data_IF_326510298726
#
_entry.id   IF_326510298726
#
_cell.length_a   1.000
_cell.length_b   1.000
_cell.length_c   1.000
_cell.angle_alpha   90.00
_cell.angle_beta   90.00
_cell.angle_gamma   90.00
#
_symmetry.space_group_name_H-M   'P 1'
#
loop_
_entity.id
_entity.type
_entity.pdbx_description
1 polymer ?
#
# COMPACT_ATOMS: atom_id res chain seq x y z
N UNK A 1 -14.76 -12.70 -15.64
CA UNK A 1 -15.80 -13.63 -14.69
C UNK A 1 -16.66 -12.93 -13.41
N UNK A 2 -17.87 -14.05 -13.23
CA UNK A 2 -18.25 -13.37 -11.87
C UNK A 2 -18.46 -14.15 -10.59
N UNK A 3 -17.89 -12.98 -9.42
CA UNK A 3 -17.15 -13.67 -8.25
C UNK A 3 -18.55 -13.71 -7.42
N UNK A 4 -18.16 -14.95 -6.69
CA UNK A 4 -20.13 -15.13 -6.08
C UNK A 4 -19.73 -14.55 -4.55
N UNK A 5 -20.69 -14.17 -4.10
CA UNK A 5 -21.00 -13.66 -2.51
C UNK A 5 -21.29 -14.88 -1.61
N UNK A 6 -20.49 -14.47 -0.35
CA UNK A 6 -20.01 -15.62 0.49
C UNK A 6 -21.36 -15.58 1.70
N UNK A 7 -22.10 -16.25 2.05
CA UNK A 7 -23.18 -16.07 3.08
C UNK A 7 -22.33 -15.95 4.44
N UNK A 8 -20.95 -16.18 4.79
CA UNK A 8 -20.29 -16.21 5.67
C UNK A 8 -18.97 -15.68 5.77
N UNK A 9 -18.04 -15.07 6.45
CA UNK A 9 -16.72 -14.65 6.15
C UNK A 9 -16.10 -15.96 6.17
N UNK A 10 -15.03 -16.60 5.90
CA UNK A 10 -14.04 -17.74 6.06
C UNK A 10 -12.93 -17.25 7.16
N UNK A 11 -12.57 -18.27 7.83
CA UNK A 11 -11.39 -17.33 8.65
C UNK A 11 -10.02 -17.68 7.70
N UNK A 12 -9.16 -17.05 7.65
CA UNK A 12 -7.96 -16.77 7.12
C UNK A 12 -6.96 -17.74 8.17
N UNK A 13 -6.82 -18.72 8.08
CA UNK A 13 -5.60 -19.68 8.63
C UNK A 13 -4.77 -20.47 7.86
N UNK A 14 -5.23 -20.51 6.20
CA UNK A 14 -3.95 -20.81 5.27
C UNK A 14 -4.69 -22.45 5.34
N UNK A 15 -6.04 -22.73 5.41
CA UNK A 15 -6.61 -24.23 5.54
C UNK A 15 -7.20 -24.63 4.40
N UNK A 16 -8.15 -23.66 3.92
CA UNK A 16 -9.29 -23.93 3.06
C UNK A 16 -10.62 -24.67 3.16
N UNK A 17 -10.90 -24.69 4.56
CA UNK A 17 -11.69 -25.97 4.58
C UNK A 17 -13.00 -25.73 4.84
N UNK A 18 -13.35 -24.27 5.34
CA UNK A 18 -14.69 -23.98 5.17
C UNK A 18 -15.34 -24.37 3.84
N UNK A 19 -16.72 -24.33 4.04
CA UNK A 19 -17.66 -24.27 3.13
C UNK A 19 -18.17 -23.54 2.01
N UNK A 20 -17.74 -22.34 2.80
CA UNK A 20 -17.94 -21.30 1.77
C UNK A 20 -16.90 -21.48 0.40
N UNK A 21 -15.60 -21.70 0.41
CA UNK A 21 -14.59 -22.16 -0.46
C UNK A 21 -15.43 -22.80 -1.82
N UNK A 22 -15.93 -23.94 -1.36
CA UNK A 22 -17.27 -24.94 -2.75
C UNK A 22 -17.44 -24.08 -3.62
N UNK A 23 -18.33 -22.76 -3.00
CA UNK A 23 -18.67 -21.89 -3.67
C UNK A 23 -17.84 -20.59 -4.58
N UNK A 24 -16.80 -20.70 -4.32
CA UNK A 24 -15.55 -20.22 -4.76
C UNK A 24 -15.77 -19.76 -6.10
N UNK A 25 -15.48 -18.65 -6.97
CA UNK A 25 -14.91 -18.44 -8.63
C UNK A 25 -13.40 -19.34 -8.79
N UNK A 26 -13.12 -20.54 -9.26
CA UNK A 26 -11.86 -21.04 -9.26
C UNK A 26 -11.11 -20.30 -10.72
N UNK A 27 -10.37 -19.82 -10.84
CA UNK A 27 -9.21 -19.65 -11.60
C UNK A 27 -8.37 -20.71 -12.42
N UNK A 28 -8.21 -21.12 -13.01
CA UNK A 28 -7.09 -22.62 -12.97
C UNK A 28 -6.22 -21.92 -14.66
N UNK A 29 -5.62 -22.88 -15.15
CA UNK A 29 -5.05 -23.29 -16.37
C UNK A 29 -4.25 -22.11 -16.53
N UNK A 30 -3.23 -21.55 -15.99
CA UNK A 30 -1.78 -20.35 -15.64
C UNK A 30 -1.29 -20.54 -17.16
N UNK A 31 -0.39 -19.94 -17.61
CA UNK A 31 0.55 -19.96 -18.34
C UNK A 31 1.76 -18.93 -17.81
N UNK A 32 3.18 -19.98 -18.30
CA UNK A 32 4.18 -19.59 -17.89
C UNK A 32 4.26 -18.43 -19.10
N UNK A 33 4.27 -17.46 -18.47
CA UNK A 33 5.26 -16.10 -19.44
C UNK A 33 6.44 -15.55 -19.52
N UNK A 34 7.49 -16.07 -18.71
CA UNK A 34 8.74 -16.07 -18.34
C UNK A 34 8.99 -17.45 -17.36
N UNK A 35 10.61 -17.77 -18.47
CA UNK A 35 10.80 -17.55 -19.18
C UNK A 35 10.58 -18.10 -20.63
N UNK A 36 9.32 -18.70 -20.86
CA UNK A 36 9.00 -19.11 -21.79
C UNK A 36 7.98 -18.08 -22.55
N UNK A 37 7.38 -18.47 -23.54
CA UNK A 37 5.89 -17.44 -24.02
C UNK A 37 4.57 -17.67 -24.01
N UNK A 38 3.88 -17.68 -22.89
CA UNK A 38 2.38 -18.45 -23.38
C UNK A 38 2.24 -19.58 -22.98
N UNK A 39 3.32 -20.95 -22.56
CA UNK A 39 3.30 -22.65 -22.67
C UNK A 39 2.55 -22.78 -21.29
N UNK A 40 2.35 -23.95 -21.23
CA UNK A 40 2.32 -24.56 -20.10
C UNK A 40 3.51 -24.47 -18.55
N UNK A 41 3.00 -23.75 -17.64
CA UNK A 41 3.57 -23.73 -16.44
C UNK A 41 4.42 -24.82 -15.71
N UNK A 42 5.43 -24.88 -14.93
CA UNK A 42 5.99 -26.14 -14.68
C UNK A 42 5.68 -26.73 -13.24
N UNK A 43 4.64 -25.56 -12.78
CA UNK A 43 3.67 -26.04 -11.77
C UNK A 43 2.29 -25.23 -11.83
N UNK A 44 1.50 -26.10 -11.29
CA UNK A 44 -0.28 -25.96 -11.47
C UNK A 44 -0.62 -24.81 -10.65
N UNK A 45 -1.11 -23.92 -10.55
CA UNK A 45 -1.61 -22.90 -9.37
C UNK A 45 -3.25 -22.63 -9.85
N UNK A 46 -4.16 -22.61 -8.39
CA UNK A 46 -5.68 -22.05 -8.92
C UNK A 46 -5.95 -21.28 -7.93
N UNK A 47 -6.58 -20.22 -8.23
CA UNK A 47 -6.99 -19.47 -7.46
C UNK A 47 -8.07 -19.23 -7.00
N UNK A 48 -9.10 -19.16 -5.60
CA UNK A 48 -10.48 -19.00 -5.53
C UNK A 48 -10.35 -17.59 -5.08
N UNK A 49 -11.98 -17.49 -5.45
CA UNK A 49 -12.27 -15.65 -5.26
C UNK A 49 -13.69 -15.89 -4.78
N UNK A 50 -13.91 -15.23 -3.61
CA UNK A 50 -15.19 -14.82 -3.12
C UNK A 50 -15.49 -13.49 -2.33
N UNK A 51 -16.38 -13.17 -2.11
CA UNK A 51 -17.16 -11.95 -1.64
C UNK A 51 -18.23 -11.74 -0.55
N UNK A 52 -18.17 -11.16 0.35
CA UNK A 52 -18.99 -10.52 1.28
C UNK A 52 -19.10 -9.20 0.94
N UNK A 53 -20.02 -8.33 1.61
CA UNK A 53 -20.90 -6.81 1.77
C UNK A 53 -19.22 -6.02 2.07
N UNK A 54 -18.68 -6.80 3.14
CA UNK A 54 -17.09 -5.67 3.74
C UNK A 54 -15.93 -6.36 2.87
N UNK A 55 -15.51 -7.45 2.56
CA UNK A 55 -14.05 -7.91 2.20
C UNK A 55 -14.25 -8.41 0.59
N UNK A 56 -13.07 -8.60 -0.18
CA UNK A 56 -12.62 -9.18 -0.91
C UNK A 56 -12.05 -10.44 -0.69
N UNK A 57 -12.69 -11.95 -0.65
CA UNK A 57 -12.17 -12.65 -0.26
C UNK A 57 -10.98 -13.81 -1.37
N UNK A 58 -9.57 -13.77 -1.51
CA UNK A 58 -8.49 -14.61 -2.16
C UNK A 58 -7.74 -15.66 -1.42
N UNK A 59 -7.71 -16.67 -2.27
CA UNK A 59 -6.62 -17.92 -1.81
C UNK A 59 -6.29 -18.26 -3.23
N UNK A 60 -5.21 -18.35 -2.44
CA UNK A 60 -4.07 -19.00 -4.09
C UNK A 60 -4.14 -20.54 -3.20
N UNK A 61 -3.76 -21.48 -4.08
CA UNK A 61 -3.78 -22.86 -4.07
C UNK A 61 -2.24 -22.84 -4.85
N UNK A 62 -0.94 -23.38 -4.74
CA UNK A 62 0.42 -23.59 -5.85
C UNK A 62 1.00 -24.63 -5.30
N UNK A 63 0.51 -25.37 -6.40
CA UNK A 63 0.86 -26.93 -6.26
C UNK A 63 2.50 -26.84 -6.57
N UNK A 64 3.05 -27.68 -5.42
CA UNK A 64 4.29 -28.10 -5.89
C UNK A 64 4.85 -29.01 -4.35
N UNK A 65 6.19 -29.68 -4.60
CA UNK A 65 6.98 -30.35 -3.95
C UNK A 65 7.12 -29.09 -2.34
N UNK A 66 6.62 -29.54 -1.34
CA UNK A 66 7.03 -28.92 -0.34
C UNK A 66 8.64 -28.43 0.32
N UNK A 67 9.36 -29.60 -0.06
CA UNK A 67 10.67 -29.15 0.45
C UNK A 67 11.58 -28.56 -0.66
N UNK A 68 10.76 -27.94 -1.96
CA UNK A 68 11.26 -27.27 -2.90
C UNK A 68 10.61 -25.75 -2.80
N UNK A 69 9.60 -25.54 -1.89
CA UNK A 69 9.25 -24.36 -1.69
C UNK A 69 10.14 -22.95 -1.25
N UNK A 70 10.23 -22.01 -1.84
CA UNK A 70 11.29 -21.05 -1.15
C UNK A 70 10.15 -19.91 0.06
N UNK A 71 10.55 -20.19 1.01
CA UNK A 71 9.93 -19.57 2.12
C UNK A 71 10.88 -19.02 3.37
N UNK A 72 10.41 -17.61 3.59
CA UNK A 72 11.42 -17.52 4.74
C UNK A 72 10.55 -16.32 5.68
N UNK A 73 10.94 -16.05 6.67
CA UNK A 73 9.97 -15.08 7.48
C UNK A 73 10.61 -13.72 7.35
N UNK A 74 10.25 -13.62 6.17
CA UNK A 74 10.72 -11.62 5.59
C UNK A 74 9.71 -10.46 6.42
N UNK A 75 10.56 -9.21 6.90
CA UNK A 75 9.66 -8.09 6.58
C UNK A 75 8.55 -8.23 5.20
N UNK A 76 7.48 -7.30 5.63
CA UNK A 76 7.13 -7.10 4.54
C UNK A 76 7.59 -6.11 3.24
N UNK A 77 6.79 -6.05 2.33
CA UNK A 77 7.43 -5.45 1.13
C UNK A 77 9.40 -6.12 0.45
N UNK A 78 9.70 -7.23 1.20
CA UNK A 78 11.03 -7.52 1.33
C UNK A 78 10.79 -9.21 0.87
N UNK A 79 9.48 -9.57 0.54
CA UNK A 79 9.02 -10.79 0.47
C UNK A 79 9.77 -11.44 -1.11
N UNK A 80 9.98 -10.69 -1.99
CA UNK A 80 10.64 -11.11 -3.82
C UNK A 80 11.63 -11.82 -3.84
N UNK A 81 12.98 -12.48 -3.36
CA UNK A 81 13.27 -13.16 -3.01
C UNK A 81 13.05 -14.47 -2.64
N UNK A 82 11.25 -14.82 -2.30
CA UNK A 82 10.64 -16.18 -2.11
C UNK A 82 10.45 -16.34 -3.10
N UNK A 83 9.48 -17.87 -3.30
CA UNK A 83 8.35 -18.23 -4.32
C UNK A 83 7.51 -17.36 -3.77
N UNK A 84 6.33 -16.55 -4.80
CA UNK A 84 5.16 -15.60 -3.96
C UNK A 84 4.31 -15.57 -4.94
N UNK A 85 2.89 -15.75 -4.48
CA UNK A 85 1.53 -15.25 -5.43
C UNK A 85 1.27 -14.04 -5.80
N UNK A 86 0.95 -13.58 -6.31
CA UNK A 86 0.30 -12.07 -6.40
C UNK A 86 -0.87 -11.85 -7.62
N UNK A 87 -1.49 -10.99 -6.78
CA UNK A 87 -2.50 -9.83 -8.17
C UNK A 87 -2.22 -8.70 -8.32
N UNK A 88 -3.04 -8.18 -9.03
CA UNK A 88 -3.12 -6.82 -9.35
C UNK A 88 -4.77 -6.18 -9.89
N UNK A 89 -5.07 -5.43 -9.24
CA UNK A 89 -6.68 -5.15 -9.52
C UNK A 89 -6.72 -3.71 -9.85
N UNK A 90 -7.20 -3.23 -10.88
CA UNK A 90 -7.67 -2.42 -11.69
C UNK A 90 -9.13 -2.15 -11.56
N UNK A 91 -9.34 -1.67 -9.70
CA UNK A 91 -10.87 -1.52 -9.57
C UNK A 91 -11.79 0.25 -10.17
N UNK A 92 -11.44 0.42 -10.96
CA UNK A 92 -12.20 1.70 -11.93
C UNK A 92 -12.31 0.95 -13.34
N UNK A 93 -11.03 -0.13 -13.85
CA UNK A 93 -11.18 -0.67 -14.97
C UNK A 93 -11.20 0.59 -15.97
N UNK A 94 -9.78 1.46 -15.96
CA UNK A 94 -9.70 2.50 -16.33
C UNK A 94 -8.57 2.41 -17.54
N UNK A 95 -7.42 1.48 -16.64
CA UNK A 95 -6.50 0.49 -17.19
C UNK A 95 -4.85 1.93 -17.32
N UNK A 96 -5.15 2.45 -15.96
CA UNK A 96 -4.12 3.30 -15.64
C UNK A 96 -3.51 3.29 -14.33
N UNK A 97 -4.41 2.28 -13.25
CA UNK A 97 -3.70 2.25 -12.01
C UNK A 97 -4.40 1.17 -11.81
N UNK A 98 -3.21 0.21 -10.68
CA UNK A 98 -3.96 -0.86 -10.22
C UNK A 98 -3.33 -1.06 -8.88
N UNK A 99 -3.90 -1.75 -7.71
CA UNK A 99 -3.52 -2.35 -6.56
C UNK A 99 -3.03 -3.23 -6.84
N UNK A 100 -1.50 -3.35 -6.28
CA UNK A 100 -0.50 -4.74 -6.56
C UNK A 100 -0.82 -5.60 -5.34
N UNK A 101 -0.77 -6.82 -4.74
CA UNK A 101 -0.39 -7.85 -3.81
C UNK A 101 0.10 -8.65 -4.25
N UNK A 102 1.15 -8.92 -3.01
CA UNK A 102 1.61 -9.93 -3.30
C UNK A 102 1.93 -10.66 -1.65
N UNK A 103 2.22 -12.38 -1.57
CA UNK A 103 2.49 -12.60 -0.84
C UNK A 103 3.79 -14.12 -0.80
N UNK A 104 4.23 -14.46 -0.09
CA UNK A 104 4.77 -15.29 0.13
C UNK A 104 3.77 -16.52 0.40
N UNK A 105 4.60 -17.65 0.42
CA UNK A 105 4.33 -19.18 0.90
C UNK A 105 3.66 -19.05 2.51
N UNK A 106 4.45 -18.31 3.21
CA UNK A 106 3.98 -18.00 4.96
C UNK A 106 3.05 -17.14 5.01
N UNK A 107 2.06 -16.23 3.71
CA UNK A 107 1.59 -15.03 3.74
C UNK A 107 2.17 -13.76 4.20
N UNK A 108 3.34 -13.48 4.10
CA UNK A 108 3.69 -12.38 4.33
C UNK A 108 3.40 -11.69 3.09
N UNK A 109 3.25 -10.62 3.57
CA UNK A 109 2.38 -8.93 2.11
C UNK A 109 3.84 -8.61 1.95
N UNK A 110 2.98 -8.07 0.64
CA UNK A 110 3.87 -7.26 -0.09
C UNK A 110 3.14 -6.50 -1.04
N UNK A 111 3.24 -5.03 -1.25
CA UNK A 111 2.01 -4.22 -1.66
C UNK A 111 1.89 -3.00 -2.59
N UNK A 112 1.51 -2.40 -3.40
CA UNK A 112 2.16 -1.47 -4.53
C UNK A 112 0.82 -0.77 -5.23
N UNK A 113 1.11 -0.11 -5.99
CA UNK A 113 0.59 0.24 -7.38
C UNK A 113 1.43 0.29 -8.29
N UNK A 114 0.86 -0.18 -9.22
CA UNK A 114 1.02 -0.10 -11.02
C UNK A 114 0.51 0.71 -11.85
N UNK A 115 0.84 1.86 -12.13
CA UNK A 115 0.91 2.70 -12.98
C UNK A 115 0.94 2.96 -14.29
N UNK A 116 0.79 2.31 -15.24
CA UNK A 116 1.01 2.44 -16.77
C UNK A 116 2.09 3.36 -16.60
N UNK A 117 2.81 2.80 -17.82
CA UNK A 117 4.05 3.83 -18.31
C UNK A 117 5.27 4.86 -17.23
N UNK A 118 4.37 4.28 -15.93
CA UNK A 118 5.76 4.59 -14.71
C UNK A 118 6.35 3.53 -14.05
N UNK A 119 5.58 2.55 -13.79
CA UNK A 119 5.87 1.32 -13.51
C UNK A 119 5.31 1.23 -11.65
N UNK A 120 6.00 0.08 -10.85
CA UNK A 120 5.45 -0.28 -9.88
C UNK A 120 6.09 0.99 -8.71
N UNK A 121 4.57 1.31 -7.68
CA UNK A 121 5.08 1.98 -6.52
C UNK A 121 4.48 1.47 -5.31
N UNK A 122 6.04 0.49 -4.21
CA UNK A 122 5.82 0.28 -3.22
C UNK A 122 5.76 1.20 -2.09
N UNK A 123 5.48 2.19 -1.78
CA UNK A 123 5.13 3.17 -0.94
C UNK A 123 3.66 2.92 -0.40
N UNK A 124 2.68 1.96 -1.21
CA UNK A 124 1.09 2.54 -0.37
C UNK A 124 1.84 1.29 0.70
N UNK A 125 0.84 0.92 1.58
CA UNK A 125 0.40 0.02 2.79
C UNK A 125 -0.84 0.13 2.55
N UNK A 126 -1.70 -1.00 2.26
CA UNK A 126 -2.92 -1.54 1.85
C UNK A 126 -2.88 -2.81 3.04
N UNK A 127 -4.05 -2.19 3.87
CA UNK A 127 -4.61 -2.95 5.43
C UNK A 127 -5.45 -4.15 4.44
N UNK A 128 -4.94 -5.32 4.96
CA UNK A 128 -5.19 -6.54 4.33
C UNK A 128 -5.40 -7.96 5.50
N UNK A 129 -5.65 -8.51 5.82
CA UNK A 129 -6.02 -10.14 6.36
C UNK A 129 -4.49 -11.28 5.28
N UNK A 130 -3.87 -11.95 6.13
CA UNK A 130 -3.43 -12.97 4.89
C UNK A 130 -3.03 -14.20 5.82
N UNK A 131 -2.82 -14.97 5.30
CA UNK A 131 -1.99 -16.28 6.05
C UNK A 131 -1.85 -17.51 5.05
N UNK A 132 -0.55 -18.23 5.21
CA UNK A 132 -0.21 -18.59 4.35
C UNK A 132 0.68 -20.15 5.32
N UNK A 133 0.10 -20.88 4.04
CA UNK A 133 0.64 -22.46 4.98
C UNK A 133 1.35 -23.67 4.28
N UNK A 134 2.44 -23.97 4.07
CA UNK A 134 2.87 -24.87 3.26
C UNK A 134 2.93 -26.28 4.01
N UNK A 135 2.07 -27.08 2.94
CA UNK A 135 1.71 -28.42 2.88
C UNK A 135 2.34 -29.43 2.19
N UNK A 136 1.53 -30.94 1.79
CA UNK A 136 2.08 -31.79 1.40
C UNK A 136 1.79 -31.73 -0.83
N UNK A 137 1.12 -30.34 -0.23
CA UNK A 137 0.38 -30.50 -2.14
C UNK A 137 1.22 -29.37 -2.54
N UNK A 138 1.67 -28.39 -1.57
CA UNK A 138 2.72 -27.44 -1.86
C UNK A 138 2.46 -26.20 -0.96
N UNK A 139 1.81 -25.55 -1.16
CA UNK A 139 1.30 -24.33 -0.37
C UNK A 139 -0.02 -23.70 -0.46
N UNK A 140 -0.32 -23.06 0.46
CA UNK A 140 -2.31 -21.97 0.40
C UNK A 140 -1.82 -21.23 1.21
N UNK A 141 -2.53 -19.63 0.69
CA UNK A 141 -2.21 -18.61 0.87
C UNK A 141 -3.95 -17.87 0.75
N UNK A 142 -4.24 -17.91 2.07
CA UNK A 142 -5.86 -17.09 2.33
C UNK A 142 -5.86 -15.46 2.24
N UNK A 143 -6.67 -14.70 1.86
CA UNK A 143 -6.16 -13.34 2.00
C UNK A 143 -7.61 -12.42 2.51
N UNK A 144 -8.18 -12.06 2.97
CA UNK A 144 -8.86 -10.67 3.26
C UNK A 144 -8.78 -9.62 3.26
N UNK A 145 -9.05 -9.19 1.89
CA UNK A 145 -8.86 -7.10 1.86
C UNK A 145 -10.48 -6.54 2.16
N UNK A 146 -10.39 -5.56 3.06
CA UNK A 146 -11.40 -5.00 3.55
C UNK A 146 -11.60 -3.89 2.20
N UNK A 147 -13.10 -3.61 1.77
CA UNK A 147 -13.22 -2.88 0.46
C UNK A 147 -13.27 -1.32 1.10
N UNK A 148 -13.17 -0.75 2.39
CA UNK A 148 -12.20 0.29 2.52
C UNK A 148 -11.08 0.29 2.77
N UNK A 149 -10.30 -0.51 2.35
CA UNK A 149 -8.66 -0.65 2.49
C UNK A 149 -8.32 0.06 0.71
N UNK A 150 -9.13 -0.10 0.30
CA UNK A 150 -8.98 0.46 -1.57
C UNK A 150 -9.81 1.12 -2.09
N UNK A 151 -9.77 1.86 -3.27
CA UNK A 151 -10.69 3.03 -4.08
C UNK A 151 -11.01 1.74 -4.88
N UNK A 152 -12.71 2.35 -5.41
CA UNK A 152 -12.81 1.33 -6.32
C UNK A 152 -14.66 1.54 -6.74
N UNK A 153 -14.71 1.40 -8.02
CA UNK A 153 -15.95 1.43 -8.76
C UNK A 153 -17.05 -0.03 -8.47
N UNK A 154 -18.68 0.09 -8.11
CA UNK A 154 -19.15 -1.18 -7.92
C UNK A 154 -20.54 -0.36 -8.34
N UNK A 155 -21.44 -1.87 -8.69
CA UNK A 155 -22.95 -1.70 -9.26
C UNK A 155 -23.16 -2.56 -10.29
N UNK A 156 -24.32 -2.38 -10.58
CA UNK A 156 -25.09 -2.78 -11.78
C UNK A 156 -23.87 -2.50 -12.66
N UNK A 157 -23.08 -3.82 -14.08
CA UNK A 157 -22.46 -3.62 -15.10
C UNK A 157 -21.03 -3.20 -14.79
N UNK A 158 -20.40 -2.83 -13.51
CA UNK A 158 -19.27 -2.52 -13.00
C UNK A 158 -18.29 -3.72 -13.33
N UNK A 159 -17.08 -3.33 -13.71
CA UNK A 159 -15.92 -4.69 -13.99
C UNK A 159 -14.93 -4.27 -13.15
N UNK A 160 -14.25 -4.56 -12.61
CA UNK A 160 -13.06 -4.51 -12.16
C UNK A 160 -11.43 -5.52 -13.09
N UNK A 161 -10.58 -4.65 -13.63
CA UNK A 161 -9.36 -5.16 -14.49
C UNK A 161 -8.53 -5.94 -13.28
N UNK A 162 -8.44 -7.61 -13.36
CA UNK A 162 -7.69 -8.40 -12.31
C UNK A 162 -6.68 -9.48 -13.31
N UNK A 163 -5.92 -9.54 -13.02
CA UNK A 163 -4.74 -10.13 -13.10
C UNK A 163 -4.21 -11.27 -12.34
N UNK A 164 -3.96 -12.14 -12.00
CA UNK A 164 -3.07 -13.62 -11.10
C UNK A 164 -1.91 -13.77 -11.43
N UNK A 165 -0.89 -13.99 -10.81
CA UNK A 165 0.26 -14.69 -11.19
C UNK A 165 0.87 -15.29 -9.72
N UNK A 166 2.11 -16.38 -10.10
CA UNK A 166 2.73 -17.04 -9.64
C UNK A 166 4.18 -16.44 -9.91
N UNK A 167 5.07 -16.33 -8.92
CA UNK A 167 6.34 -16.35 -9.15
C UNK A 167 7.37 -17.83 -8.23
N UNK A 168 8.18 -18.48 -9.17
CA UNK A 168 8.82 -20.09 -8.82
C UNK A 168 10.30 -19.50 -8.83
N UNK A 169 11.25 -19.27 -7.85
CA UNK A 169 12.20 -18.82 -7.64
C UNK A 169 13.44 -19.92 -8.51
N UNK A 170 13.31 -20.91 -8.21
CA UNK A 170 14.07 -22.39 -9.10
C UNK A 170 14.10 -22.47 -10.02
N UNK A 171 12.82 -22.16 -10.86
CA UNK A 171 12.62 -22.13 -12.55
C UNK A 171 13.26 -21.03 -13.02
N UNK A 172 14.41 -20.61 -12.50
CA UNK A 172 14.59 -19.27 -13.35
C UNK A 172 13.85 -18.26 -13.29
N UNK A 173 13.44 -18.09 -12.21
CA UNK A 173 12.32 -17.38 -11.49
C UNK A 173 11.09 -16.68 -12.56
N UNK A 174 10.76 -18.19 -13.05
CA UNK A 174 9.74 -18.24 -13.62
C UNK A 174 7.98 -17.79 -13.20
N UNK A 175 7.68 -17.00 -14.02
CA UNK A 175 6.06 -16.19 -13.78
C UNK A 175 5.43 -16.84 -14.29
N UNK A 176 4.06 -17.59 -13.97
CA UNK A 176 3.08 -17.90 -14.07
C UNK A 176 1.72 -16.66 -14.09
N UNK A 177 0.78 -16.89 -14.96
CA UNK A 177 0.15 -15.80 -15.30
C UNK A 177 -1.40 -16.68 -15.78
N UNK A 178 -2.59 -16.08 -14.77
CA UNK A 178 -3.85 -16.23 -15.50
C UNK A 178 -4.01 -16.03 -16.68
N UNK A 179 -3.99 -14.93 -17.04
CA UNK A 179 -4.27 -14.29 -18.59
C UNK A 179 -3.04 -14.99 -19.21
N UNK A 180 -3.06 -15.28 -20.72
CA UNK A 180 -1.67 -14.98 -21.51
C UNK A 180 -2.02 -13.64 -21.92
N UNK A 181 -0.10 -12.94 -21.58
CA UNK A 181 0.36 -12.32 -22.06
C UNK A 181 1.49 -12.05 -22.98
N UNK A 182 1.44 -10.99 -23.91
CA UNK A 182 1.68 -10.74 -25.33
C UNK A 182 2.96 -9.55 -25.05
N UNK A 183 3.93 -9.77 -25.27
CA UNK A 183 5.29 -9.24 -25.08
C UNK A 183 5.40 -7.94 -26.18
N UNK A 184 4.75 -8.09 -27.08
CA UNK A 184 4.22 -6.62 -28.01
C UNK A 184 3.45 -5.70 -27.47
N UNK A 185 2.54 -6.19 -26.58
CA UNK A 185 1.64 -4.70 -26.02
C UNK A 185 2.82 -4.31 -24.55
N UNK A 186 2.93 -3.53 -24.96
CA UNK A 186 3.53 -2.21 -23.58
C UNK A 186 2.01 -1.95 -22.60
N UNK A 187 1.44 -2.58 -22.46
CA UNK A 187 0.59 -2.72 -21.15
C UNK A 187 0.43 -3.94 -20.34
N UNK A 188 0.35 -3.41 -19.15
CA UNK A 188 -0.22 -4.93 -18.13
C UNK A 188 -1.72 -4.53 -18.31
N UNK A 189 -2.07 -3.16 -18.19
CA UNK A 189 -3.71 -3.43 -17.22
C UNK A 189 -4.54 -4.10 -18.24
N UNK A 190 -3.87 -3.46 -19.68
CA UNK A 190 -4.90 -4.02 -20.69
C UNK A 190 -4.98 -5.52 -21.39
N UNK A 191 -4.29 -5.94 -20.66
CA UNK A 191 -4.33 -7.61 -21.37
C UNK A 191 -5.13 -8.46 -19.65
N UNK A 192 -5.37 -7.62 -18.84
CA UNK A 192 -5.89 -7.95 -17.81
C UNK A 192 -7.10 -8.88 -17.65
N UNK A 193 -7.72 -9.30 -16.87
CA UNK A 193 -8.85 -10.35 -17.45
C UNK A 193 -9.83 -9.62 -16.37
N UNK A 194 -11.20 -9.94 -16.23
CA UNK A 194 -12.12 -9.23 -15.73
C UNK A 194 -12.95 -9.85 -14.80
N UNK A 195 -13.10 -9.19 -13.90
CA UNK A 195 -13.76 -9.48 -11.95
C UNK A 195 -15.48 -8.98 -12.40
N UNK A 196 -16.25 -9.63 -12.11
CA UNK A 196 -17.84 -8.69 -12.38
C UNK A 196 -18.34 -9.46 -11.19
N UNK A 197 -19.87 -8.63 -10.39
CA UNK A 197 -20.68 -9.68 -10.11
C UNK A 197 -20.26 -9.32 -8.42
N UNK A 198 -19.55 -8.20 -8.11
CA UNK A 198 -19.45 -7.65 -7.13
C UNK A 198 -20.45 -6.58 -6.64
N UNK A 199 -21.72 -7.06 -6.22
CA UNK A 199 -22.96 -6.02 -6.08
C UNK A 199 -23.42 -6.06 -4.22
N UNK A 200 -23.23 -4.97 -4.02
CA UNK A 200 -23.94 -4.92 -2.03
C UNK A 200 -22.63 -4.59 -1.43
N UNK A 201 -21.58 -4.10 -2.36
CA UNK A 201 -20.27 -3.76 -1.67
C UNK A 201 -20.59 -2.63 -0.71
N UNK A 202 -19.83 -2.44 0.22
CA UNK A 202 -20.29 -1.38 1.14
C UNK A 202 -19.19 0.19 0.47
N UNK A 203 -19.82 0.99 -0.15
CA UNK A 203 -19.36 1.73 0.11
C UNK A 203 -19.65 3.10 1.77
N UNK A 204 -18.42 2.29 2.40
CA UNK A 204 -18.30 2.71 3.52
C UNK A 204 -18.07 4.53 3.11
N UNK A 205 -18.45 5.13 4.31
CA UNK A 205 -18.50 6.99 4.05
C UNK A 205 -17.57 7.23 4.99
N UNK A 206 -16.14 7.62 4.82
CA UNK A 206 -15.17 7.67 6.06
C UNK A 206 -14.86 9.15 6.35
N UNK A 207 -15.46 9.76 7.72
CA UNK A 207 -14.62 10.58 8.41
C UNK A 207 -13.62 10.21 9.48
N UNK A 208 -12.46 10.78 9.06
CA UNK A 208 -11.45 10.52 10.17
C UNK A 208 -11.04 11.84 10.77
N UNK A 209 -11.13 12.12 12.03
CA UNK A 209 -10.67 13.03 12.70
C UNK A 209 -9.59 12.81 13.90
N UNK A 210 -8.66 13.54 13.43
CA UNK A 210 -7.18 13.54 13.95
C UNK A 210 -7.15 15.22 14.91
N UNK A 211 -7.76 14.86 16.30
CA UNK A 211 -7.31 15.90 17.03
C UNK A 211 -5.68 16.31 17.90
N UNK A 212 -5.16 16.90 17.33
CA UNK A 212 -4.10 17.66 18.25
C UNK A 212 -3.84 18.60 19.05
N UNK A 213 -3.14 18.58 20.03
CA UNK A 213 -2.53 19.42 21.08
C UNK A 213 -1.14 19.66 21.42
N UNK A 214 -1.15 20.94 20.83
CA UNK A 214 0.84 21.20 21.10
C UNK A 214 1.00 22.42 22.17
N UNK A 215 1.27 21.81 23.24
CA UNK A 215 1.85 22.90 24.34
C UNK A 215 3.89 23.09 24.44
N UNK A 216 3.90 24.64 24.20
CA UNK A 216 4.96 25.14 24.20
C UNK A 216 5.42 26.39 25.37
N UNK A 217 6.29 26.07 25.70
CA UNK A 217 6.89 27.38 26.79
C UNK A 217 8.27 27.68 26.22
N UNK A 218 8.54 29.09 25.67
CA UNK A 218 9.91 29.40 25.42
C UNK A 218 10.48 30.24 26.88
N UNK A 219 11.69 30.01 27.16
CA UNK A 219 12.32 30.83 28.15
C UNK A 219 13.27 31.70 26.83
N UNK A 220 13.31 33.51 27.50
CA UNK A 220 13.80 34.24 27.44
C UNK A 220 14.63 34.26 28.62
N UNK A 221 16.32 34.37 28.23
CA UNK A 221 17.76 34.78 28.82
C UNK A 221 17.78 36.40 29.16
N UNK A 222 17.09 36.80 30.21
CA UNK A 222 17.28 38.21 30.70
C UNK A 222 18.50 38.24 31.82
N UNK A 223 19.22 39.53 32.13
CA UNK A 223 20.08 40.27 32.74
C UNK A 223 18.86 39.73 33.85
N UNK A 224 20.09 39.16 35.23
CA UNK A 224 19.35 39.61 37.02
C UNK A 224 19.38 40.43 37.40
N UNK A 225 20.21 41.85 36.76
CA UNK A 225 20.25 43.06 37.22
C UNK A 225 20.53 44.02 36.73
N UNK A 226 20.33 45.15 37.07
CA UNK A 226 20.23 46.81 36.55
C UNK A 226 21.98 46.63 36.16
N UNK A 227 22.17 47.88 35.35
CA UNK A 227 23.68 48.09 34.95
C UNK A 227 24.75 47.02 35.72
N UNK A 228 25.05 46.44 34.86
CA UNK A 228 26.33 45.35 35.52
C UNK A 228 27.38 45.73 36.19
N UNK A 229 28.23 46.60 37.10
CA UNK A 229 29.49 46.66 37.36
C UNK A 229 30.60 46.38 36.75
N UNK A 230 31.12 47.27 36.29
CA UNK A 230 32.49 46.72 35.37
C UNK A 230 33.49 45.15 36.45
N UNK A 231 33.72 44.60 35.58
CA UNK A 231 34.07 42.79 36.71
C UNK A 231 33.32 42.36 37.07
N UNK A 232 31.74 42.14 36.95
CA UNK A 232 30.69 41.30 37.61
C UNK A 232 30.24 40.59 36.40
N UNK A 233 30.35 39.14 36.84
CA UNK A 233 29.68 38.02 35.75
C UNK A 233 28.24 38.15 36.49
N UNK A 234 27.08 38.57 35.40
CA UNK A 234 25.85 38.02 35.27
C UNK A 234 25.31 37.17 35.30
N UNK A 235 25.53 36.48 36.39
CA UNK A 235 24.58 34.77 35.84
C UNK A 235 23.43 34.37 35.26
N UNK A 236 22.80 35.87 34.65
CA UNK A 236 21.37 35.92 34.13
C UNK A 236 20.63 34.90 34.81
N UNK A 237 19.05 34.83 34.34
CA UNK A 237 18.01 34.21 34.66
C UNK A 237 16.81 34.03 33.43
N UNK A 238 16.68 32.98 33.46
CA UNK A 238 15.45 32.41 32.10
C UNK A 238 14.06 32.95 32.74
N UNK A 239 13.71 33.64 31.99
CA UNK A 239 12.00 34.19 32.22
C UNK A 239 11.63 33.44 31.24
N UNK A 240 10.25 32.45 31.77
CA UNK A 240 9.65 32.22 31.12
C UNK A 240 8.38 32.18 30.53
N UNK A 241 8.27 32.85 29.12
CA UNK A 241 6.81 33.18 28.56
C UNK A 241 5.74 32.13 28.86
N UNK A 242 4.67 32.28 29.13
CA UNK A 242 3.51 31.73 29.16
C UNK A 242 2.96 30.59 28.64
N UNK A 243 2.60 29.59 29.04
CA UNK A 243 2.64 27.80 28.03
C UNK A 243 2.00 28.47 27.04
N UNK A 244 2.09 27.97 25.48
CA UNK A 244 1.19 28.71 24.47
C UNK A 244 0.25 27.26 24.51
N UNK A 245 -1.08 27.60 24.10
CA UNK A 245 -1.68 25.90 23.59
C UNK A 245 -2.25 26.57 22.41
N UNK A 246 -1.87 25.07 21.43
CA UNK A 246 -2.25 25.39 20.42
C UNK A 246 -2.60 24.35 19.99
N UNK A 247 -4.39 24.03 19.86
CA UNK A 247 -4.74 23.00 19.60
C UNK A 247 -5.10 22.90 18.06
N UNK A 248 -5.12 21.68 17.57
CA UNK A 248 -5.00 21.66 15.95
C UNK A 248 -6.23 20.74 15.56
N UNK A 249 -6.88 20.58 14.41
CA UNK A 249 -7.63 19.49 14.04
C UNK A 249 -7.37 18.84 12.17
N UNK A 250 -7.09 17.85 12.29
CA UNK A 250 -7.14 17.50 10.99
C UNK A 250 -8.15 16.42 10.88
N UNK A 251 -8.76 16.97 9.28
CA UNK A 251 -10.58 16.15 9.32
C UNK A 251 -10.46 15.76 8.12
N UNK A 252 -10.22 13.89 7.55
CA UNK A 252 -10.75 13.85 6.13
C UNK A 252 -12.31 13.02 6.01
N UNK A 253 -12.24 13.37 4.72
CA UNK A 253 -13.80 13.05 4.75
C UNK A 253 -13.49 12.24 2.96
N UNK A 254 -14.38 11.39 2.78
CA UNK A 254 -14.65 10.31 2.01
C UNK A 254 -16.10 10.24 1.13
N UNK A 255 -16.48 11.07 0.48
CA UNK A 255 -18.11 11.35 0.45
C UNK A 255 -18.45 10.14 -0.59
N UNK A 256 -17.73 9.74 -1.68
CA UNK A 256 -17.52 8.88 -2.71
C UNK A 256 -16.07 8.56 -3.11
N UNK A 257 -16.21 6.99 -3.50
CA UNK A 257 -14.85 6.71 -4.57
C UNK A 257 -13.85 7.07 -5.04
N UNK A 258 -14.61 8.34 -5.45
CA UNK A 258 -14.20 9.24 -6.47
C UNK A 258 -13.52 10.47 -6.02
N UNK A 259 -13.94 10.81 -4.36
CA UNK A 259 -13.52 12.12 -4.00
C UNK A 259 -13.29 12.11 -2.61
N UNK A 260 -12.21 12.61 -2.02
CA UNK A 260 -11.31 12.63 -0.94
C UNK A 260 -11.25 14.21 -0.59
N UNK A 261 -11.40 14.74 0.75
CA UNK A 261 -11.78 15.82 1.17
C UNK A 261 -10.70 16.05 2.01
N UNK A 262 -9.82 16.58 2.02
CA UNK A 262 -8.86 16.57 3.21
C UNK A 262 -8.90 18.06 4.32
N UNK A 263 -9.06 18.32 5.35
CA UNK A 263 -8.86 19.67 5.71
C UNK A 263 -8.03 19.71 6.80
N UNK A 264 -7.25 20.61 7.18
CA UNK A 264 -6.47 20.88 8.41
C UNK A 264 -6.94 22.40 9.11
N UNK A 265 -6.58 22.35 9.96
CA UNK A 265 -6.92 23.95 10.84
C UNK A 265 -5.29 23.60 12.00
N UNK A 266 -4.55 24.27 12.16
CA UNK A 266 -3.78 24.91 12.65
C UNK A 266 -2.92 23.21 13.12
N UNK A 267 -2.06 22.65 11.37
CA UNK A 267 -1.77 21.69 11.82
C UNK A 267 -0.66 21.71 12.04
N UNK A 268 -0.28 20.40 13.32
CA UNK A 268 1.07 20.00 14.18
C UNK A 268 2.31 19.23 13.17
N UNK A 269 3.69 20.06 12.82
CA UNK A 269 4.40 19.40 11.66
C UNK A 269 5.78 19.32 12.18
N UNK A 270 5.77 19.19 13.56
CA UNK A 270 6.87 18.46 14.58
C UNK A 270 6.67 17.38 14.96
N UNK A 271 5.58 16.32 14.62
CA UNK A 271 5.66 15.27 14.67
C UNK A 271 6.60 14.46 13.30
N UNK A 272 6.99 14.88 12.90
CA UNK A 272 7.58 14.26 11.45
C UNK A 272 8.76 13.89 12.19
N UNK A 273 9.63 12.87 12.09
CA UNK A 273 10.80 12.58 11.96
C UNK A 273 11.74 13.22 11.61
N UNK A 274 12.95 13.69 12.58
CA UNK A 274 13.82 14.49 12.08
C UNK A 274 14.17 14.27 10.53
N UNK A 275 14.51 15.37 9.63
CA UNK A 275 15.59 14.77 8.91
C UNK A 275 16.66 14.19 8.96
N UNK A 276 17.16 13.03 7.77
CA UNK A 276 18.33 12.79 7.84
C UNK A 276 19.51 13.66 7.29
N UNK A 277 20.37 13.80 8.20
CA UNK A 277 21.47 14.81 7.82
C UNK A 277 22.30 14.55 6.53
N UNK A 278 21.60 15.63 5.38
CA UNK A 278 22.35 15.95 4.39
C UNK A 278 23.30 17.05 4.61
N UNK A 279 24.49 16.25 4.41
CA UNK A 279 25.85 17.09 4.44
C UNK A 279 25.59 18.38 3.04
N UNK A 280 25.29 19.90 3.43
CA UNK A 280 25.14 20.91 2.60
C UNK A 280 26.40 21.55 1.75
N UNK A 281 27.35 20.49 2.19
CA UNK A 281 28.33 21.32 1.35
C UNK A 281 28.49 21.49 0.12
N UNK A 282 28.71 22.60 -0.32
CA UNK A 282 28.47 22.83 -2.27
C UNK A 282 27.61 22.47 -3.15
N UNK A 283 26.48 22.18 -3.08
CA UNK A 283 25.45 22.06 -3.58
C UNK A 283 24.90 23.26 -4.84
N UNK A 284 24.88 22.69 -6.14
CA UNK A 284 24.66 24.05 -6.67
C UNK A 284 23.19 24.10 -7.54
N UNK A 285 22.01 23.04 -6.85
CA UNK A 285 20.69 22.65 -6.72
C UNK A 285 19.70 22.66 -5.67
N UNK A 286 18.62 22.76 -5.28
CA UNK A 286 17.84 22.55 -3.84
C UNK A 286 18.24 21.17 -3.63
N UNK A 287 18.34 20.83 -1.85
CA UNK A 287 18.18 19.63 -1.81
C UNK A 287 17.01 19.43 -1.06
N UNK A 288 16.37 18.08 -1.42
CA UNK A 288 15.01 17.39 -1.65
C UNK A 288 15.25 16.29 -0.69
N UNK A 289 13.76 16.35 0.56
CA UNK A 289 13.66 15.78 1.57
C UNK A 289 12.26 15.24 1.12
N UNK A 290 12.19 13.72 1.20
CA UNK A 290 11.41 12.68 1.23
C UNK A 290 9.98 13.47 2.06
N UNK A 291 8.97 13.72 1.37
CA UNK A 291 7.66 14.30 2.73
C UNK A 291 7.01 12.74 3.18
N UNK A 292 7.03 13.38 4.59
CA UNK A 292 6.64 12.37 5.74
C UNK A 292 5.52 12.51 6.29
N UNK A 293 5.20 13.90 5.97
CA UNK A 293 3.94 14.16 6.93
C UNK A 293 2.38 13.27 6.06
N UNK A 294 1.61 13.06 7.13
CA UNK A 294 0.94 12.18 6.47
C UNK A 294 -0.20 12.77 5.69
N UNK A 295 -0.35 14.06 5.82
CA UNK A 295 -1.25 14.80 4.81
C UNK A 295 -0.66 14.85 3.45
N UNK A 296 0.31 15.08 3.35
CA UNK A 296 1.34 15.30 2.05
C UNK A 296 1.25 13.68 0.96
N UNK A 297 1.57 12.77 1.60
CA UNK A 297 1.74 11.46 1.58
C UNK A 297 0.67 10.87 1.00
N UNK A 298 -0.60 11.20 1.45
CA UNK A 298 -1.72 10.82 0.48
C UNK A 298 -1.66 11.63 -0.72
N UNK A 299 -2.47 11.25 -1.98
CA UNK A 299 -2.26 11.99 -3.27
C UNK A 299 -1.21 12.15 -3.44
N UNK A 300 0.12 12.17 -2.96
CA UNK A 300 1.67 12.87 -3.33
C UNK A 300 1.72 12.41 -5.06
N UNK A 301 1.22 11.18 -5.56
CA UNK A 301 1.38 11.02 -6.86
C UNK A 301 0.25 11.66 -7.83
N UNK A 302 -0.38 12.51 -7.29
CA UNK A 302 -0.89 13.57 -8.47
C UNK A 302 -0.09 14.57 -8.77
N UNK A 303 0.56 14.87 -7.52
CA UNK A 303 2.03 15.76 -7.73
C UNK A 303 3.22 15.19 -8.57
N UNK A 304 3.17 13.92 -8.38
CA UNK A 304 4.42 13.12 -9.43
C UNK A 304 3.94 13.10 -10.72
N UNK A 305 4.63 14.01 -11.39
CA UNK A 305 4.81 14.57 -12.87
C UNK A 305 6.62 14.22 -13.15
N UNK A 306 6.59 13.60 -14.96
CA UNK A 306 7.90 13.38 -15.25
C UNK A 306 8.89 15.01 -14.86
N UNK A 307 8.27 16.04 -14.72
CA UNK A 307 8.88 16.86 -14.24
C UNK A 307 8.94 16.96 -12.93
N UNK A 308 9.57 17.44 -11.97
CA UNK A 308 9.18 18.16 -10.40
C UNK A 308 8.18 19.35 -10.10
N UNK A 309 7.07 19.23 -10.68
CA UNK A 309 6.03 20.41 -10.60
C UNK A 309 5.78 21.01 -9.24
N UNK A 310 5.71 20.18 -8.11
CA UNK A 310 5.27 20.35 -6.85
C UNK A 310 5.93 20.27 -5.83
N UNK A 311 6.77 21.24 -4.97
CA UNK A 311 7.41 20.95 -3.86
C UNK A 311 7.11 21.31 -2.41
N UNK A 312 6.68 20.24 -2.20
CA UNK A 312 5.75 20.65 -0.47
C UNK A 312 6.67 20.74 0.57
N UNK A 313 8.56 20.74 0.07
CA UNK A 313 9.31 21.22 0.97
C UNK A 313 10.11 21.62 0.13
N UNK A 314 10.77 22.64 0.31
CA UNK A 314 11.64 23.28 -0.44
C UNK A 314 12.74 24.00 0.63
N UNK A 315 13.83 23.62 1.01
CA UNK A 315 14.47 24.73 1.42
C UNK A 315 15.39 25.59 0.49
N UNK A 316 14.78 26.95 0.35
CA UNK A 316 15.31 28.25 -0.34
C UNK A 316 15.81 29.10 0.53
N UNK A 317 16.99 29.38 1.38
CA UNK A 317 17.16 30.41 1.97
C UNK A 317 17.33 29.39 3.39
N UNK A 318 18.76 29.17 3.72
CA UNK A 318 19.18 28.67 5.23
C UNK A 318 20.28 29.82 5.55
N UNK A 319 19.33 31.09 6.11
CA UNK A 319 20.47 32.03 6.89
C UNK A 319 19.63 32.01 8.04
#
# INVERSE_FOLDING_TARGET
>A
MTVPKFATPPVIDGKLDEAVWHNAAVLKDFYQIDPGDNIAPSKPTEVLIGYDPKFLYVAFRAFDEPDKVRSTVAKRDSIFQDDYVGFYLDTFNDKRKAFEMFFNPLGIQGDGVLTEGSGEDFSVDVLMESKGVVNDAGYVVEIAIPFKSIRYEAGKGKLWGAHFFRRIQRFNRELSSWMPFSRSIDSNLSQAGHLGGLKGISLERTIELIPSLTLSESGKFVRSFGPVPLGAVDPGRIVNEPIKFEPGLTAKFTPSSALTLDLAINPDFAQVEADQLVVTANQRFPIFFAEKRPFFLEGIDIFRTPITAVHTRAIVDPD
#
